data_IF_139392933945
#
_entry.id   IF_139392933945
#
_cell.length_a   1.000
_cell.length_b   1.000
_cell.length_c   1.000
_cell.angle_alpha   90.00
_cell.angle_beta   90.00
_cell.angle_gamma   90.00
#
_symmetry.space_group_name_H-M   'P 1'
#
loop_
_entity.id
_entity.type
_entity.pdbx_description
1 polymer ?
#
# COMPACT_ATOMS: atom_id res chain seq x y z
N UNK A 1 28.68 -32.66 22.84
CA UNK A 1 27.27 -32.71 22.23
C UNK A 1 26.17 -31.12 22.28
N UNK A 2 26.36 -30.60 21.36
CA UNK A 2 26.29 -29.25 20.60
C UNK A 2 24.53 -29.27 20.58
N UNK A 3 23.93 -28.92 21.33
CA UNK A 3 22.39 -27.89 20.88
C UNK A 3 22.09 -27.20 20.14
N UNK A 4 22.03 -27.77 18.56
CA UNK A 4 21.48 -26.65 17.65
C UNK A 4 20.26 -25.68 18.19
N UNK A 5 20.06 -24.84 18.67
CA UNK A 5 19.32 -23.86 18.49
C UNK A 5 18.65 -23.34 17.04
N UNK A 6 17.29 -24.20 16.99
CA UNK A 6 16.63 -23.66 15.45
C UNK A 6 15.98 -22.80 15.94
N UNK A 7 16.63 -21.65 15.66
CA UNK A 7 15.71 -20.45 15.34
C UNK A 7 14.58 -20.52 14.16
N UNK A 8 13.39 -20.41 15.15
CA UNK A 8 12.12 -20.49 14.07
C UNK A 8 12.55 -18.99 13.46
N UNK A 9 12.34 -19.55 12.01
CA UNK A 9 12.32 -18.81 10.81
C UNK A 9 11.11 -18.26 11.15
N UNK A 10 10.72 -17.04 11.70
CA UNK A 10 9.25 -16.86 11.69
C UNK A 10 8.52 -16.24 10.62
N UNK A 11 8.39 -17.34 9.68
CA UNK A 11 7.17 -17.02 8.83
C UNK A 11 6.14 -16.06 9.01
N UNK A 12 5.67 -14.87 8.60
CA UNK A 12 4.71 -13.78 9.21
C UNK A 12 3.33 -14.86 8.89
N UNK A 13 2.77 -15.57 9.33
CA UNK A 13 2.03 -16.38 9.04
C UNK A 13 0.10 -15.92 9.35
N UNK A 14 0.51 -14.34 9.77
CA UNK A 14 -0.76 -13.40 9.50
C UNK A 14 -0.10 -12.29 9.33
N UNK A 15 -1.08 -11.27 8.59
CA UNK A 15 -0.71 -10.26 7.65
C UNK A 15 -0.23 -9.40 8.92
N UNK A 16 -0.50 -8.79 10.27
CA UNK A 16 -0.92 -8.58 11.51
C UNK A 16 0.73 -8.75 11.95
N UNK A 17 1.53 -9.30 11.81
CA UNK A 17 2.73 -9.63 11.76
C UNK A 17 3.91 -8.72 10.84
N UNK A 18 3.90 -8.17 9.66
CA UNK A 18 4.37 -7.63 8.88
C UNK A 18 4.23 -6.24 9.59
N UNK A 19 5.49 -5.51 8.90
CA UNK A 19 5.43 -4.15 9.47
C UNK A 19 6.53 -3.29 8.77
N UNK A 20 5.87 -1.85 8.87
CA UNK A 20 6.86 -1.13 7.76
C UNK A 20 6.25 -1.70 6.30
N UNK A 21 7.37 -1.32 5.19
CA UNK A 21 7.57 -1.65 4.33
C UNK A 21 6.86 -3.30 3.86
N UNK A 22 7.16 -3.95 4.13
CA UNK A 22 7.03 -5.45 3.81
C UNK A 22 5.37 -4.88 4.24
N UNK A 23 4.65 -4.49 4.92
CA UNK A 23 3.25 -4.61 5.40
C UNK A 23 2.62 -3.51 4.20
N UNK A 24 3.29 -2.31 3.34
CA UNK A 24 2.57 -1.66 2.48
C UNK A 24 2.91 -2.80 1.09
N UNK A 25 3.70 -3.72 1.16
CA UNK A 25 4.08 -4.41 -0.07
C UNK A 25 2.79 -5.57 -0.01
N UNK A 26 2.66 -5.78 0.59
CA UNK A 26 1.62 -6.56 0.49
C UNK A 26 0.34 -6.49 0.39
N UNK A 27 -0.35 -4.99 1.08
CA UNK A 27 -1.14 -4.63 0.82
C UNK A 27 -1.55 -4.24 -0.84
N UNK A 28 0.05 -4.02 -1.48
CA UNK A 28 -0.80 -3.92 -2.61
C UNK A 28 0.11 -4.83 -3.48
N UNK A 29 -0.43 -6.16 -3.14
CA UNK A 29 -0.23 -7.46 -4.11
C UNK A 29 -1.49 -7.54 -4.39
N UNK A 30 -1.66 -8.00 -5.89
CA UNK A 30 -2.46 -8.12 -6.34
C UNK A 30 -3.22 -9.60 -6.06
N UNK A 31 -4.55 -9.55 -5.64
CA UNK A 31 -5.45 -10.61 -4.84
C UNK A 31 -5.15 -11.32 -3.51
N UNK A 32 -5.60 -12.09 -3.72
CA UNK A 32 -5.52 -13.02 -2.40
C UNK A 32 -4.33 -13.78 -2.24
N UNK A 33 -4.19 -15.11 -3.55
CA UNK A 33 -3.31 -15.80 -3.97
C UNK A 33 -1.83 -15.32 -3.12
N UNK A 34 -1.68 -14.00 -4.29
CA UNK A 34 -0.17 -13.56 -4.13
C UNK A 34 0.09 -13.31 -2.66
N UNK A 35 -0.78 -12.19 -2.09
CA UNK A 35 -0.62 -11.95 -0.95
C UNK A 35 -0.49 -13.36 0.52
N UNK A 36 -1.36 -14.54 -0.43
CA UNK A 36 -1.02 -15.96 0.47
C UNK A 36 0.36 -16.46 0.02
N UNK A 37 0.74 -16.44 -1.08
CA UNK A 37 2.11 -16.53 -1.19
C UNK A 37 3.31 -15.63 -0.16
N UNK A 38 2.92 -14.56 -0.35
CA UNK A 38 4.03 -13.77 0.22
C UNK A 38 4.30 -13.84 1.75
N UNK A 39 2.70 -13.91 2.39
CA UNK A 39 3.01 -14.62 4.23
C UNK A 39 3.73 -15.77 4.21
N UNK A 40 3.92 -16.58 3.28
CA UNK A 40 4.86 -17.93 3.42
C UNK A 40 6.26 -17.67 3.00
N UNK A 41 6.66 -16.53 2.57
CA UNK A 41 8.26 -16.27 1.77
C UNK A 41 8.77 -15.57 2.90
N UNK A 42 10.09 -16.28 3.19
CA UNK A 42 10.87 -15.70 4.10
C UNK A 42 11.77 -14.36 3.87
N UNK A 43 11.38 -13.54 5.32
CA UNK A 43 12.14 -12.47 5.17
C UNK A 43 13.26 -11.90 4.37
N UNK A 44 14.34 -12.70 4.29
CA UNK A 44 15.56 -12.80 3.37
C UNK A 44 15.32 -13.06 1.74
N UNK A 45 13.87 -13.68 1.32
CA UNK A 45 13.84 -13.53 0.43
C UNK A 45 12.30 -12.87 -0.26
N UNK A 46 11.91 -12.05 0.62
CA UNK A 46 10.58 -11.22 0.36
C UNK A 46 11.02 -9.97 -1.25
N UNK A 47 12.18 -9.59 -0.98
CA UNK A 47 12.95 -8.72 -2.14
C UNK A 47 12.56 -9.40 -3.48
N UNK A 48 13.04 -10.54 -3.87
CA UNK A 48 12.92 -10.76 -5.14
C UNK A 48 12.02 -11.39 -5.12
N UNK A 49 10.95 -12.14 -4.17
CA UNK A 49 9.42 -12.47 -4.87
C UNK A 49 9.00 -11.03 -4.94
N UNK A 50 9.41 -9.93 -4.21
CA UNK A 50 8.74 -8.57 -4.77
C UNK A 50 8.84 -8.20 -6.57
N UNK A 51 9.76 -8.40 -6.99
CA UNK A 51 11.09 -8.20 -7.88
C UNK A 51 10.52 -8.79 -9.19
N UNK A 52 9.47 -10.02 -8.51
CA UNK A 52 8.98 -10.97 -9.74
C UNK A 52 7.18 -10.32 -10.12
N UNK A 53 6.85 -9.84 -8.91
CA UNK A 53 6.01 -9.14 -9.10
C UNK A 53 5.89 -7.42 -9.55
N UNK A 54 6.82 -6.99 -9.44
CA UNK A 54 7.17 -5.60 -10.31
C UNK A 54 7.13 -4.37 -9.30
N UNK A 55 6.70 -4.72 -7.87
CA UNK A 55 6.53 -4.11 -6.66
C UNK A 55 7.75 -2.96 -6.42
N UNK A 56 9.39 -4.17 -6.37
CA UNK A 56 10.27 -4.07 -5.64
C UNK A 56 10.78 -2.54 -7.08
N UNK A 57 10.25 -3.08 -8.29
CA UNK A 57 11.40 -1.82 -9.27
C UNK A 57 10.42 -0.52 -8.77
N UNK A 58 9.08 -0.98 -9.15
CA UNK A 58 7.93 0.29 -8.80
C UNK A 58 8.72 0.98 -8.11
N UNK A 59 9.13 0.49 -6.61
CA UNK A 59 9.56 0.87 -5.23
C UNK A 59 11.03 2.02 -5.49
N UNK A 60 11.99 0.98 -6.20
CA UNK A 60 13.05 1.86 -6.77
C UNK A 60 13.07 2.94 -7.65
N UNK A 61 11.99 2.89 -8.35
CA UNK A 61 11.97 3.79 -9.84
C UNK A 61 11.50 5.07 -9.00
N UNK A 62 10.71 5.25 -7.86
CA UNK A 62 10.39 6.63 -7.18
C UNK A 62 11.54 7.19 -6.61
N UNK A 63 11.83 8.35 -6.74
CA UNK A 63 13.03 9.31 -6.10
C UNK A 63 12.67 9.08 -4.83
N UNK A 64 13.94 9.02 -4.08
CA UNK A 64 13.63 9.12 -2.56
C UNK A 64 13.32 9.51 -1.79
N UNK A 65 12.96 11.39 -2.25
CA UNK A 65 12.59 11.97 -1.29
C UNK A 65 11.06 11.27 -0.89
N UNK A 66 10.31 10.58 -2.45
CA UNK A 66 8.95 10.20 -2.21
C UNK A 66 8.59 9.35 -1.58
N UNK A 67 9.94 8.03 -1.85
CA UNK A 67 9.65 6.89 -1.28
C UNK A 67 9.72 7.15 0.38
N UNK A 68 10.79 8.32 0.88
CA UNK A 68 10.92 8.65 2.53
C UNK A 68 9.41 9.72 2.98
N UNK A 69 8.50 10.05 1.95
CA UNK A 69 7.33 10.67 2.19
C UNK A 69 6.22 9.37 2.32
N UNK A 70 6.34 8.58 1.30
CA UNK A 70 5.57 7.37 1.27
C UNK A 70 5.42 6.63 2.60
N UNK A 71 6.91 6.38 3.15
CA UNK A 71 7.26 5.27 4.37
C UNK A 71 6.52 5.86 5.61
N UNK A 72 6.20 7.69 5.65
CA UNK A 72 5.82 8.52 6.65
C UNK A 72 4.22 8.41 6.17
N UNK A 73 3.79 7.78 5.50
CA UNK A 73 2.01 8.13 5.35
C UNK A 73 1.77 9.50 4.53
N UNK A 74 3.01 9.85 4.14
CA UNK A 74 2.81 11.56 3.51
C UNK A 74 2.68 11.39 2.43
N UNK A 75 1.48 12.34 1.03
CA UNK A 75 1.33 12.31 0.05
C UNK A 75 1.29 13.21 -0.84
N UNK A 76 1.89 14.38 -1.51
CA UNK A 76 1.51 15.71 -2.29
C UNK A 76 1.37 15.43 -3.43
N UNK A 77 0.77 16.34 -4.69
CA UNK A 77 0.81 16.57 -6.18
C UNK A 77 1.66 16.78 -6.63
N UNK A 78 2.04 16.04 -7.41
CA UNK A 78 3.11 15.80 -7.93
C UNK A 78 3.81 14.51 -7.69
N UNK A 79 3.50 13.98 -6.83
CA UNK A 79 4.39 12.58 -6.49
C UNK A 79 3.92 11.29 -7.64
N UNK A 80 4.41 10.18 -7.95
CA UNK A 80 3.93 9.40 -8.58
C UNK A 80 2.53 8.72 -8.15
N UNK A 81 1.74 8.25 -8.70
CA UNK A 81 0.27 7.26 -8.32
C UNK A 81 0.74 6.23 -7.42
N UNK A 82 1.99 5.35 -7.66
CA UNK A 82 2.25 3.88 -7.08
C UNK A 82 2.72 5.11 -5.53
N UNK A 83 3.42 6.12 -5.28
CA UNK A 83 3.76 6.60 -4.17
C UNK A 83 2.44 6.92 -3.27
N UNK A 84 0.88 6.69 -3.72
CA UNK A 84 0.13 7.51 -3.11
C UNK A 84 -0.48 5.63 -2.42
N UNK A 85 0.22 4.65 -3.15
CA UNK A 85 -0.21 3.19 -2.44
C UNK A 85 0.47 2.53 -1.68
N UNK A 86 1.93 3.12 -1.68
CA UNK A 86 2.59 2.74 -1.22
C UNK A 86 2.35 4.15 0.71
N UNK A 87 2.17 5.24 0.63
CA UNK A 87 1.71 5.50 1.78
C UNK A 87 0.32 5.15 2.58
N UNK A 88 -0.69 5.40 1.32
CA UNK A 88 -2.13 4.64 2.01
C UNK A 88 -2.59 3.08 2.19
N UNK A 89 -2.33 2.40 0.95
CA UNK A 89 -2.54 1.61 0.51
C UNK A 89 -3.12 1.41 -0.63
N UNK A 90 -3.80 0.21 -0.84
CA UNK A 90 -4.55 0.26 -2.44
C UNK A 90 -5.79 1.23 -2.04
N UNK A 91 -6.62 2.14 -3.27
CA UNK A 91 -7.87 2.56 -2.94
C UNK A 91 -9.00 1.52 -2.49
N UNK A 92 -10.07 2.51 -2.03
CA UNK A 92 -11.27 1.42 -1.81
C UNK A 92 -12.08 1.51 -3.07
N UNK A 93 -11.54 2.68 -4.07
CA UNK A 93 -12.88 3.02 -4.43
C UNK A 93 -11.88 3.59 -6.07
N UNK A 94 -11.95 3.05 -7.34
CA UNK A 94 -11.44 4.06 -8.60
C UNK A 94 -12.09 4.48 -9.80
N UNK A 95 -12.65 5.38 -10.04
CA UNK A 95 -13.39 5.76 -11.15
C UNK A 95 -12.52 6.68 -12.09
N UNK A 96 -12.69 6.00 -13.40
CA UNK A 96 -12.11 7.02 -14.56
C UNK A 96 -12.83 7.45 -15.30
N UNK A 97 -12.18 9.04 -15.56
CA UNK A 97 -13.40 10.07 -16.47
C UNK A 97 -12.50 9.99 -17.64
N UNK A 98 -13.22 9.90 -18.62
CA UNK A 98 -12.41 10.70 -20.18
C UNK A 98 -13.11 11.78 -20.42
N UNK A 99 -11.92 12.38 -20.48
CA UNK A 99 -12.71 14.46 -21.40
C UNK A 99 -11.92 14.74 -22.55
N UNK A 100 -12.50 13.98 -23.47
CA UNK A 100 -11.54 14.60 -25.05
C UNK A 100 -9.93 13.04 -24.81
N UNK A 101 -9.05 13.58 -24.75
CA UNK A 101 -8.17 12.66 -25.06
C UNK A 101 -7.60 12.92 -23.33
N UNK A 102 -7.84 13.59 -22.61
CA UNK A 102 -7.29 13.46 -21.05
C UNK A 102 -8.22 12.35 -20.36
N UNK A 103 -7.31 11.15 -20.22
CA UNK A 103 -7.92 10.08 -19.04
C UNK A 103 -7.52 10.64 -17.32
N UNK A 104 -8.59 10.58 -16.49
CA UNK A 104 -8.34 10.99 -15.22
C UNK A 104 -8.66 10.00 -14.50
N UNK A 105 -7.63 9.25 -13.54
CA UNK A 105 -8.36 8.30 -12.67
C UNK A 105 -8.61 9.27 -11.11
N UNK A 106 -9.59 8.81 -10.25
CA UNK A 106 -10.13 9.50 -9.52
C UNK A 106 -10.19 8.44 -8.38
N UNK A 107 -8.95 7.89 -7.36
CA UNK A 107 -8.95 6.91 -6.39
C UNK A 107 -9.63 7.90 -5.11
N UNK A 108 -10.47 6.62 -4.58
CA UNK A 108 -10.93 7.58 -3.25
C UNK A 108 -9.98 6.42 -2.08
N UNK A 109 -9.41 7.08 -1.08
CA UNK A 109 -8.72 6.74 0.36
C UNK A 109 -9.39 7.04 1.19
N UNK A 110 -9.62 5.70 2.37
CA UNK A 110 -10.10 5.82 3.00
C UNK A 110 -9.62 5.81 4.63
N UNK A 111 -9.16 7.11 5.47
CA UNK A 111 -8.16 7.04 6.53
C UNK A 111 -9.06 7.02 7.93
N UNK A 112 -8.94 5.74 8.75
CA UNK A 112 -9.30 6.02 9.79
C UNK A 112 -8.96 7.01 11.07
N UNK A 113 -9.28 7.74 11.46
CA UNK A 113 -9.12 9.04 12.52
C UNK A 113 -8.81 8.07 14.18
N UNK A 114 -9.44 7.58 14.58
CA UNK A 114 -10.04 6.44 15.55
C UNK A 114 -9.13 5.20 15.15
N UNK A 115 -8.48 5.07 14.11
CA UNK A 115 -7.77 3.90 14.25
C UNK A 115 -9.38 2.34 13.43
N UNK A 116 -8.53 1.38 12.82
CA UNK A 116 -9.24 0.27 12.24
C UNK A 116 -9.50 -1.06 13.47
N UNK A 117 -10.66 -1.34 13.25
CA UNK A 117 -11.40 -2.50 13.98
C UNK A 117 -10.35 -3.72 13.44
N UNK A 118 -9.60 -3.67 12.70
CA UNK A 118 -8.98 -4.89 12.39
C UNK A 118 -7.68 -5.04 11.50
N UNK A 119 -6.69 -4.83 11.43
CA UNK A 119 -5.39 -5.30 10.50
C UNK A 119 -5.14 -3.96 9.22
N UNK A 120 -5.18 -3.03 10.02
CA UNK A 120 -5.01 -1.40 8.99
C UNK A 120 -4.83 -1.90 7.73
N UNK A 121 -5.99 -1.94 6.88
CA UNK A 121 -5.98 -1.68 5.49
C UNK A 121 -7.55 -1.29 5.01
N UNK A 122 -7.95 -0.12 4.94
CA UNK A 122 -9.72 0.30 4.80
C UNK A 122 -10.23 0.27 3.54
N UNK A 123 -11.47 -0.53 3.37
CA UNK A 123 -11.15 -0.33 1.41
C UNK A 123 -12.66 0.08 1.75
N UNK A 124 -13.54 0.18 3.16
CA UNK A 124 -14.26 0.97 3.17
C UNK A 124 -14.93 1.16 4.79
N UNK A 125 -15.41 2.46 5.80
CA UNK A 125 -15.42 3.29 6.39
C UNK A 125 -16.26 2.46 7.31
N UNK A 126 -16.98 1.03 7.10
CA UNK A 126 -17.36 -0.16 8.70
C UNK A 126 -16.08 -0.81 8.85
N UNK A 127 -14.94 -0.50 8.18
CA UNK A 127 -13.55 -1.11 8.92
C UNK A 127 -13.17 -0.04 9.82
N UNK A 128 -12.88 1.33 10.29
CA UNK A 128 -13.10 2.10 11.13
C UNK A 128 -13.72 1.85 12.62
N UNK A 129 -12.79 1.60 13.95
CA UNK A 129 -13.84 1.62 14.50
C UNK A 129 -14.09 2.98 15.33
N UNK A 130 -14.64 4.43 14.55
CA UNK A 130 -15.15 5.50 14.78
C UNK A 130 -15.36 6.91 13.68
N UNK A 131 -14.40 7.30 13.66
CA UNK A 131 -14.07 8.34 12.82
C UNK A 131 -13.21 7.88 11.54
N UNK A 132 -13.65 8.68 10.26
CA UNK A 132 -13.07 8.12 9.09
C UNK A 132 -13.01 9.44 8.29
N UNK A 133 -11.49 9.58 7.94
CA UNK A 133 -11.23 10.31 6.60
C UNK A 133 -11.58 10.36 5.32
N UNK A 134 -12.31 10.73 4.62
CA UNK A 134 -12.23 10.27 2.80
C UNK A 134 -11.37 11.15 2.10
N UNK A 135 -10.56 10.66 1.17
CA UNK A 135 -9.96 11.76 0.36
C UNK A 135 -9.53 11.13 -1.45
N UNK A 136 -10.33 11.78 -2.06
CA UNK A 136 -10.64 11.79 -3.36
C UNK A 136 -8.91 12.36 -3.89
N UNK A 137 -8.00 11.53 -4.73
CA UNK A 137 -6.67 11.61 -5.09
C UNK A 137 -7.31 11.43 -6.81
N UNK A 138 -6.75 12.50 -7.07
CA UNK A 138 -7.11 12.49 -8.95
C UNK A 138 -5.52 12.55 -9.74
N UNK A 139 -5.58 11.71 -10.61
CA UNK A 139 -4.15 10.50 -10.95
C UNK A 139 -4.10 11.33 -12.81
N UNK A 140 -3.69 11.66 -13.26
CA UNK A 140 -3.16 11.99 -14.74
C UNK A 140 -1.75 11.31 -15.17
N UNK A 141 -1.59 10.70 -16.11
CA UNK A 141 -0.54 10.38 -16.53
C UNK A 141 0.41 9.43 -15.62
N UNK A 142 -0.62 8.72 -14.66
CA UNK A 142 0.47 8.19 -13.59
C UNK A 142 0.95 8.84 -12.48
N UNK A 143 0.82 10.51 -12.38
CA UNK A 143 0.87 11.12 -11.22
C UNK A 143 -0.37 12.33 -10.45
N UNK A 144 0.16 12.47 -9.56
CA UNK A 144 -0.92 13.20 -8.71
C UNK A 144 -1.07 14.40 -8.71
N UNK A 145 -2.45 14.86 -9.28
CA UNK A 145 -2.55 16.24 -10.15
C UNK A 145 -3.45 16.80 -8.69
N UNK A 146 -4.01 16.07 -7.90
CA UNK A 146 -5.31 16.91 -6.66
C UNK A 146 -5.26 15.86 -5.69
N UNK A 147 -5.47 16.33 -4.13
CA UNK A 147 -5.75 15.71 -3.03
C UNK A 147 -6.99 16.16 -2.58
N UNK A 148 -7.82 16.00 -2.44
CA UNK A 148 -9.40 16.43 -1.80
C UNK A 148 -9.55 15.67 -0.96
N UNK A 149 -10.00 16.40 0.48
CA UNK A 149 -10.79 15.88 1.68
C UNK A 149 -12.44 15.75 1.35
N UNK A 150 -12.63 14.86 1.29
CA UNK A 150 -14.62 14.85 1.11
C UNK A 150 -15.05 15.18 2.53
N UNK A 151 -14.56 14.43 3.73
CA UNK A 151 -15.64 14.18 4.68
C UNK A 151 -14.32 14.00 5.85
#
# INVERSE_FOLDING_TARGET
MGTLVCGALACASSPERLRGLDRRFYQNLDGEKDRAEYLKVPKAQRQAFLQKKGLWDRWQALPEAERAAAKRGELKAGSQEFAAFMAWGPPADTQRRTAGEREVAFHTFIRCTSGPKTGRYVQATSTCDGTFNEFEVAVEGGIVTEIKLLH
#
